data_IF_957056825957
#
_entry.id   IF_957056825957
#
_cell.length_a   1.000
_cell.length_b   1.000
_cell.length_c   1.000
_cell.angle_alpha   90.00
_cell.angle_beta   90.00
_cell.angle_gamma   90.00
#
_symmetry.space_group_name_H-M   'P 1'
#
loop_
_entity.id
_entity.type
_entity.pdbx_description
1 polymer ?
#
# COMPACT_ATOMS: atom_id res chain seq x y z
N UNK A 1 -11.19 -9.43 5.22
CA UNK A 1 -9.99 -7.94 4.47
C UNK A 1 -10.87 -7.36 4.40
N UNK A 2 -10.66 -5.79 4.47
CA UNK A 2 -10.93 -4.73 3.82
C UNK A 2 -11.24 -4.88 2.10
N UNK A 3 -12.40 -4.14 1.78
CA UNK A 3 -12.35 -3.92 0.13
C UNK A 3 -11.45 -3.42 -0.48
N UNK A 4 -10.71 -2.49 -0.14
CA UNK A 4 -9.69 -2.21 -0.90
C UNK A 4 -8.64 -2.89 -0.82
N UNK A 5 -8.45 -3.94 0.25
CA UNK A 5 -7.24 -4.78 0.22
C UNK A 5 -7.72 -5.84 -1.16
N UNK A 6 -9.36 -6.56 -1.01
CA UNK A 6 -9.47 -7.24 -2.08
C UNK A 6 -9.50 -6.56 -3.38
N UNK A 7 -9.84 -5.02 -3.49
CA UNK A 7 -9.72 -4.82 -5.04
C UNK A 7 -8.38 -4.62 -5.74
N UNK A 8 -6.97 -4.45 -4.13
CA UNK A 8 -5.97 -4.06 -4.97
C UNK A 8 -5.58 -5.93 -5.34
N UNK A 9 -5.51 -6.80 -4.96
CA UNK A 9 -5.50 -8.49 -5.29
C UNK A 9 -5.84 -8.49 -6.44
N UNK A 10 -7.33 -8.70 -6.81
CA UNK A 10 -7.93 -8.87 -7.46
C UNK A 10 -7.36 -8.02 -8.93
N UNK A 11 -6.51 -7.11 -8.74
CA UNK A 11 -6.38 -6.19 -9.79
C UNK A 11 -5.18 -6.38 -10.50
N UNK A 12 -4.42 -7.14 -9.03
CA UNK A 12 -3.02 -8.15 -9.30
C UNK A 12 -2.90 -9.34 -9.88
N UNK A 13 -4.38 -9.85 -9.97
CA UNK A 13 -4.48 -11.46 -9.89
C UNK A 13 -4.67 -11.30 -11.35
N UNK A 14 -5.42 -10.08 -12.40
CA UNK A 14 -6.41 -10.10 -13.09
C UNK A 14 -5.31 -9.58 -14.46
N UNK A 15 -3.82 -8.50 -13.71
CA UNK A 15 -2.89 -8.79 -14.52
C UNK A 15 -1.65 -9.62 -15.29
N UNK A 16 -1.71 -10.64 -14.07
CA UNK A 16 -0.49 -11.93 -14.23
C UNK A 16 -1.33 -12.88 -14.99
N UNK A 17 -2.94 -12.97 -14.98
CA UNK A 17 -4.07 -13.89 -15.88
C UNK A 17 -3.16 -13.32 -16.91
N UNK A 18 -3.24 -12.38 -17.20
CA UNK A 18 -3.75 -11.34 -19.08
C UNK A 18 -2.08 -11.46 -19.29
N UNK A 19 -0.70 -11.43 -18.15
CA UNK A 19 0.78 -11.95 -18.76
C UNK A 19 1.29 -13.25 -18.97
N UNK A 20 0.12 -14.00 -18.45
CA UNK A 20 0.35 -15.77 -18.55
C UNK A 20 -0.62 -16.48 -19.52
N UNK A 21 -1.63 -15.47 -20.31
CA UNK A 21 -2.25 -15.96 -21.26
C UNK A 21 -2.00 -15.64 -22.61
N UNK A 22 -1.07 -14.36 -22.26
CA UNK A 22 -0.31 -13.84 -23.81
C UNK A 22 0.95 -14.60 -23.90
N UNK A 23 1.31 -14.70 -22.97
CA UNK A 23 2.73 -16.13 -22.75
C UNK A 23 2.91 -16.68 -21.87
N UNK A 24 2.03 -17.92 -22.51
CA UNK A 24 2.59 -19.43 -21.34
C UNK A 24 3.43 -20.09 -21.25
N UNK A 25 4.65 -19.47 -21.91
CA UNK A 25 5.90 -20.02 -21.53
C UNK A 25 6.51 -19.46 -20.20
N UNK A 26 6.24 -18.68 -19.92
CA UNK A 26 6.26 -17.94 -18.72
C UNK A 26 6.43 -18.71 -17.54
N UNK A 27 7.28 -19.01 -16.22
CA UNK A 27 7.08 -19.32 -15.43
C UNK A 27 6.82 -19.23 -14.19
N UNK A 28 5.79 -19.23 -13.46
CA UNK A 28 5.04 -18.92 -12.44
C UNK A 28 6.16 -19.25 -10.77
N UNK A 29 6.58 -18.21 -10.14
CA UNK A 29 7.54 -19.12 -9.14
C UNK A 29 6.79 -18.80 -7.80
N UNK A 30 7.20 -19.62 -6.78
CA UNK A 30 6.74 -19.79 -5.24
C UNK A 30 5.23 -20.09 -5.01
N UNK A 31 4.75 -19.54 -4.73
CA UNK A 31 3.22 -19.44 -4.31
C UNK A 31 2.34 -18.78 -5.47
N UNK A 32 2.51 -18.65 -6.59
CA UNK A 32 2.18 -17.70 -7.26
C UNK A 32 0.78 -18.24 -7.90
N UNK A 33 0.80 -19.16 -7.98
CA UNK A 33 -0.32 -20.44 -8.75
C UNK A 33 -1.26 -20.29 -7.62
N UNK A 34 -1.43 -20.39 -6.70
CA UNK A 34 -1.87 -20.43 -5.50
C UNK A 34 -2.54 -19.33 -5.14
N UNK A 35 -1.97 -18.20 -4.93
CA UNK A 35 -2.22 -16.73 -4.66
C UNK A 35 -3.06 -16.14 -6.14
N UNK A 36 -2.69 -16.90 -7.06
CA UNK A 36 -3.91 -16.77 -8.68
C UNK A 36 -4.93 -17.79 -8.59
N UNK A 37 -5.13 -18.25 -7.98
CA UNK A 37 -5.98 -19.20 -7.86
C UNK A 37 -7.30 -18.47 -6.96
N UNK A 38 -6.61 -18.36 -5.81
CA UNK A 38 -7.43 -17.72 -4.56
C UNK A 38 -8.08 -16.02 -5.02
N UNK A 39 -7.33 -15.42 -5.73
CA UNK A 39 -7.59 -14.24 -5.94
C UNK A 39 -8.47 -13.68 -7.28
N UNK A 40 -8.47 -14.83 -8.05
CA UNK A 40 -9.37 -14.86 -9.29
C UNK A 40 -10.36 -15.01 -8.47
N UNK A 41 -10.81 -15.72 -8.28
CA UNK A 41 -12.31 -16.09 -7.14
C UNK A 41 -13.02 -14.41 -6.81
N UNK A 42 -11.81 -13.73 -6.15
CA UNK A 42 -11.92 -12.62 -5.76
C UNK A 42 -12.43 -11.35 -6.63
N UNK A 43 -11.87 -11.71 -7.88
CA UNK A 43 -11.89 -10.92 -9.30
C UNK A 43 -13.16 -11.08 -9.68
N UNK A 44 -13.40 -12.65 -9.80
CA UNK A 44 -14.75 -12.88 -10.59
C UNK A 44 -15.78 -12.69 -9.65
N UNK A 45 -15.80 -12.23 -8.65
CA UNK A 45 -17.15 -12.30 -7.84
C UNK A 45 -17.12 -10.45 -7.51
N UNK A 46 -16.61 -9.48 -8.19
CA UNK A 46 -16.39 -8.17 -8.12
C UNK A 46 -17.94 -7.60 -9.74
N UNK A 47 -18.11 -6.73 -9.12
CA UNK A 47 -19.34 -5.64 -9.82
C UNK A 47 -18.63 -5.78 -11.92
N UNK A 48 -19.65 -6.32 -12.53
CA UNK A 48 -18.70 -5.91 -14.39
C UNK A 48 -18.11 -4.91 -14.18
N UNK A 49 -18.35 -3.84 -13.81
CA UNK A 49 -17.72 -2.94 -13.92
C UNK A 49 -16.17 -2.66 -13.47
N UNK A 50 -15.73 -3.05 -12.46
CA UNK A 50 -14.20 -3.42 -11.77
C UNK A 50 -13.40 -4.41 -12.89
N UNK A 51 -14.47 -5.27 -12.92
CA UNK A 51 -13.54 -6.27 -13.87
C UNK A 51 -13.31 -5.54 -15.39
N UNK A 52 -14.57 -5.14 -16.07
CA UNK A 52 -13.85 -4.41 -17.04
C UNK A 52 -12.39 -3.14 -16.95
N UNK A 53 -12.88 -2.58 -15.62
CA UNK A 53 -11.88 -1.63 -15.81
C UNK A 53 -11.00 -2.32 -15.38
N UNK A 54 -10.27 -3.44 -14.26
CA UNK A 54 -9.15 -3.72 -14.63
C UNK A 54 -8.29 -4.66 -15.95
N UNK A 55 -9.83 -5.31 -16.52
CA UNK A 55 -8.87 -6.15 -17.77
C UNK A 55 -8.79 -4.78 -18.75
N UNK A 56 -9.58 -3.94 -18.65
CA UNK A 56 -9.01 -2.82 -19.45
C UNK A 56 -7.46 -1.99 -19.48
N UNK A 57 -7.66 -1.60 -17.98
CA UNK A 57 -5.74 -1.34 -17.39
C UNK A 57 -4.74 -2.50 -18.04
N UNK A 58 -5.04 -3.73 -17.30
CA UNK A 58 -4.02 -4.97 -17.48
C UNK A 58 -3.94 -5.20 -19.14
N UNK A 59 -4.92 -4.93 -20.19
CA UNK A 59 -4.55 -4.85 -21.37
C UNK A 59 -3.71 -3.86 -21.88
N UNK A 60 -4.15 -2.50 -21.65
CA UNK A 60 -2.98 -1.18 -21.78
C UNK A 60 -1.81 -1.88 -21.28
N UNK A 61 -1.67 -2.12 -20.06
CA UNK A 61 -0.31 -2.12 -18.78
C UNK A 61 0.82 -2.83 -19.27
N UNK A 62 0.01 -4.02 -20.24
CA UNK A 62 1.45 -5.13 -20.42
C UNK A 62 1.71 -4.64 -22.10
N UNK A 63 1.17 -3.50 -22.71
CA UNK A 63 2.05 -3.04 -23.84
C UNK A 63 3.49 -2.12 -22.96
N UNK A 64 3.31 -1.96 -21.79
CA UNK A 64 4.22 -1.45 -21.74
C UNK A 64 5.51 -2.53 -21.12
N UNK A 65 5.26 -3.54 -21.13
CA UNK A 65 5.93 -4.60 -20.90
C UNK A 65 6.75 -5.67 -21.99
N UNK A 66 8.30 -6.23 -22.16
CA UNK A 66 8.25 -7.25 -23.14
C UNK A 66 7.94 -8.63 -22.44
N UNK A 67 6.81 -8.66 -22.90
CA UNK A 67 6.25 -9.75 -22.87
C UNK A 67 7.03 -11.68 -22.73
N UNK A 68 6.96 -11.42 -23.92
CA UNK A 68 8.02 -12.29 -25.00
C UNK A 68 9.31 -12.92 -24.22
N UNK A 69 10.09 -11.49 -23.96
CA UNK A 69 11.15 -11.85 -23.04
C UNK A 69 11.10 -12.38 -21.82
N UNK A 70 9.85 -12.38 -20.84
CA UNK A 70 9.70 -12.33 -19.52
C UNK A 70 10.12 -14.26 -19.47
N UNK A 71 11.10 -14.47 -18.45
CA UNK A 71 11.30 -15.67 -18.38
C UNK A 71 10.03 -16.76 -17.14
N UNK A 72 10.26 -15.61 -16.11
CA UNK A 72 9.69 -15.71 -15.14
C UNK A 72 8.81 -14.82 -14.04
N UNK A 73 8.02 -15.37 -13.58
CA UNK A 73 6.91 -13.85 -12.91
C UNK A 73 6.56 -14.56 -11.35
N UNK A 74 6.70 -13.57 -10.46
CA UNK A 74 6.45 -14.22 -8.84
C UNK A 74 5.17 -12.73 -8.55
N UNK A 75 4.30 -13.77 -7.65
CA UNK A 75 3.57 -12.45 -6.82
C UNK A 75 3.97 -12.43 -5.77
N UNK A 76 4.60 -11.18 -5.07
CA UNK A 76 4.99 -10.84 -3.59
C UNK A 76 4.19 -11.48 -2.62
N UNK A 77 4.47 -11.92 -1.45
CA UNK A 77 2.97 -11.64 -0.18
C UNK A 77 3.64 -10.60 0.80
N UNK A 78 2.61 -10.37 1.23
CA UNK A 78 2.93 -9.28 2.72
C UNK A 78 3.93 -9.66 3.54
N UNK A 79 4.86 -10.69 3.69
CA UNK A 79 5.75 -10.93 4.44
C UNK A 79 7.35 -10.11 3.23
N UNK A 80 7.15 -10.03 2.60
CA UNK A 80 8.18 -9.53 1.63
C UNK A 80 7.52 -7.81 1.96
N UNK A 81 7.01 -7.21 1.88
CA UNK A 81 6.69 -5.89 2.69
C UNK A 81 6.87 -5.93 4.02
N UNK A 82 6.84 -6.58 4.75
CA UNK A 82 7.25 -6.52 6.45
C UNK A 82 8.92 -6.32 6.20
N UNK A 83 9.52 -6.79 5.21
CA UNK A 83 11.09 -6.51 5.00
C UNK A 83 11.24 -5.60 4.38
N UNK A 84 10.41 -4.83 3.69
CA UNK A 84 10.58 -3.81 3.17
C UNK A 84 10.30 -3.40 1.54
N UNK A 85 10.13 -4.82 0.76
CA UNK A 85 9.86 -5.03 -0.71
C UNK A 85 8.15 -4.80 -0.71
N UNK A 86 8.51 -3.78 -1.32
CA UNK A 86 6.70 -3.13 -1.83
C UNK A 86 5.75 -3.89 -3.22
N UNK A 87 7.05 -4.63 -3.84
CA UNK A 87 6.62 -4.99 -5.05
C UNK A 87 5.45 -6.15 -4.52
N UNK A 88 4.42 -5.95 -5.06
CA UNK A 88 3.50 -6.50 -5.74
C UNK A 88 3.49 -7.96 -6.41
N UNK A 89 3.98 -7.21 -7.52
CA UNK A 89 4.30 -8.36 -8.99
C UNK A 89 6.35 -8.14 -9.19
N UNK A 90 6.99 -9.21 -9.30
CA UNK A 90 7.97 -9.12 -9.71
C UNK A 90 8.28 -10.00 -11.15
N UNK A 91 8.63 -9.54 -11.96
CA UNK A 91 9.18 -9.86 -13.60
C UNK A 91 10.43 -9.93 -13.52
N UNK A 92 10.51 -11.52 -13.87
CA UNK A 92 12.41 -11.88 -14.40
C UNK A 92 12.60 -12.26 -15.90
N UNK A 93 13.40 -11.20 -16.74
CA UNK A 93 13.24 -11.52 -17.57
C UNK A 93 14.74 -12.35 -17.89
N UNK A 94 14.64 -12.86 -19.56
CA UNK A 94 15.42 -13.92 -20.29
C UNK A 94 17.16 -13.79 -19.54
N UNK A 95 17.16 -12.18 -20.00
CA UNK A 95 18.34 -11.62 -20.03
C UNK A 95 19.12 -11.57 -18.13
N UNK A 96 18.15 -11.84 -17.16
CA UNK A 96 18.37 -11.82 -16.23
C UNK A 96 17.95 -10.50 -15.48
N UNK A 97 17.55 -9.55 -16.12
CA UNK A 97 17.07 -8.13 -15.52
C UNK A 97 15.70 -8.86 -14.84
N UNK A 98 15.67 -7.45 -13.84
CA UNK A 98 14.31 -7.79 -12.85
C UNK A 98 13.39 -6.33 -12.34
N UNK A 99 12.12 -6.61 -13.00
CA UNK A 99 11.05 -5.07 -12.74
C UNK A 99 10.35 -5.74 -11.80
N UNK A 100 10.69 -4.89 -10.78
CA UNK A 100 9.64 -4.98 -9.78
C UNK A 100 8.10 -3.62 -9.96
N UNK A 101 7.11 -4.48 -9.54
CA UNK A 101 5.78 -3.60 -10.36
C UNK A 101 5.41 -3.46 -8.45
N UNK A 102 5.32 -2.22 -7.80
CA UNK A 102 3.93 -2.25 -7.20
C UNK A 102 2.83 -1.35 -7.20
N UNK A 103 1.79 -1.86 -7.47
CA UNK A 103 0.36 -2.07 -8.12
C UNK A 103 -1.04 -1.60 -7.44
N UNK A 104 -1.23 -0.15 -7.71
CA UNK A 104 -2.17 0.43 -6.86
C UNK A 104 -3.34 0.79 -7.72
N UNK A 105 -4.46 1.03 -6.45
CA UNK A 105 -5.91 1.16 -7.43
C UNK A 105 -6.61 2.42 -6.58
N UNK A 106 -6.76 3.74 -7.74
CA UNK A 106 -7.01 4.89 -7.00
C UNK A 106 -6.04 5.36 -6.14
N UNK A 107 -4.44 5.47 -5.35
CA UNK A 107 -4.30 6.06 -4.45
C UNK A 107 -2.43 5.79 -5.19
N UNK A 108 -1.75 7.03 -4.06
CA UNK A 108 -0.47 7.29 -4.56
C UNK A 108 0.43 6.85 -3.65
N UNK A 109 -0.27 6.60 -2.37
CA UNK A 109 0.99 5.59 -1.22
C UNK A 109 1.32 4.32 -1.67
N UNK A 110 2.72 4.46 -1.30
CA UNK A 110 3.63 2.85 -1.72
C UNK A 110 3.17 2.22 -0.15
N UNK A 111 3.10 3.04 0.79
CA UNK A 111 2.78 2.01 1.94
C UNK A 111 2.08 2.53 2.83
N UNK A 112 0.82 1.91 3.65
CA UNK A 112 0.19 2.77 4.22
C UNK A 112 0.43 3.34 5.93
N UNK A 113 0.76 4.10 6.00
CA UNK A 113 1.18 4.91 7.25
C UNK A 113 0.69 3.42 8.98
N UNK A 114 1.62 3.72 9.65
CA UNK A 114 0.88 2.79 10.88
C UNK A 114 1.70 3.75 11.99
N UNK A 115 0.54 5.02 12.51
CA UNK A 115 1.29 5.53 13.27
C UNK A 115 1.61 5.02 14.73
N UNK A 116 0.78 4.23 15.16
CA UNK A 116 0.65 3.34 16.30
C UNK A 116 2.38 2.28 16.62
N UNK A 117 2.80 2.17 15.22
CA UNK A 117 4.48 1.44 15.30
C UNK A 117 5.46 2.52 14.98
N UNK A 118 5.36 3.84 14.85
CA UNK A 118 6.35 4.38 14.80
C UNK A 118 7.29 4.87 15.24
N UNK A 119 7.75 4.55 16.61
CA UNK A 119 8.86 4.48 17.38
C UNK A 119 9.83 3.44 17.24
N UNK A 120 9.10 2.22 17.53
CA UNK A 120 10.14 0.72 17.14
C UNK A 120 10.21 0.40 15.80
N UNK A 121 9.14 0.61 15.43
CA UNK A 121 9.57 -0.41 13.99
C UNK A 121 9.66 0.42 12.68
N UNK A 122 8.88 1.33 12.77
CA UNK A 122 9.45 2.83 11.51
C UNK A 122 10.66 3.29 11.60
N UNK A 123 10.53 3.94 12.91
CA UNK A 123 12.40 4.55 13.16
C UNK A 123 13.23 3.71 13.94
N UNK A 124 13.22 2.56 14.26
CA UNK A 124 13.98 1.29 15.00
C UNK A 124 14.43 1.86 16.10
N UNK A 125 13.90 2.80 16.87
CA UNK A 125 14.37 3.46 18.05
C UNK A 125 14.11 2.10 19.19
N UNK A 126 15.37 1.82 19.72
CA UNK A 126 14.81 0.76 20.82
C UNK A 126 14.67 1.49 21.86
N UNK A 127 13.93 2.63 22.43
CA UNK A 127 13.80 2.90 23.76
C UNK A 127 12.32 2.89 24.35
N UNK A 128 11.98 2.10 25.15
CA UNK A 128 10.68 1.18 25.56
C UNK A 128 9.93 2.03 25.99
N UNK A 129 10.51 3.55 26.91
CA UNK A 129 10.19 4.54 27.26
C UNK A 129 9.02 5.24 26.58
N UNK A 130 10.22 5.46 25.64
CA UNK A 130 10.11 6.74 24.63
C UNK A 130 8.74 6.20 23.76
N UNK A 131 8.86 5.01 23.29
CA UNK A 131 7.49 4.06 22.66
C UNK A 131 6.26 4.02 23.27
N UNK A 132 6.18 3.98 24.70
CA UNK A 132 5.36 4.30 25.45
C UNK A 132 4.55 5.59 25.87
N UNK A 133 5.58 6.52 25.65
CA UNK A 133 5.37 7.59 26.00
C UNK A 133 3.87 8.16 24.47
N UNK A 134 5.04 7.79 23.42
CA UNK A 134 4.09 8.40 21.95
C UNK A 134 3.11 7.71 22.23
N UNK A 135 2.99 6.15 22.28
CA UNK A 135 1.88 5.65 22.59
C UNK A 135 0.19 5.97 23.07
N UNK A 136 1.14 6.40 24.83
CA UNK A 136 0.15 7.19 25.44
C UNK A 136 -0.82 8.05 25.12
N UNK A 137 0.14 9.37 24.06
CA UNK A 137 0.06 10.27 23.74
C UNK A 137 -1.23 10.24 22.08
N UNK A 138 -0.77 9.12 21.53
CA UNK A 138 -1.29 8.79 20.41
C UNK A 138 -3.25 8.24 20.92
N UNK A 139 -3.23 7.70 22.18
CA UNK A 139 -4.02 6.76 22.66
C UNK A 139 -4.99 8.05 23.06
N UNK A 140 -4.32 9.39 23.73
CA UNK A 140 -5.18 10.42 24.11
C UNK A 140 -5.99 10.96 22.79
N UNK A 141 -5.19 10.97 21.39
CA UNK A 141 -5.64 12.25 20.54
C UNK A 141 -7.28 11.00 20.31
N UNK A 142 -6.48 9.51 20.15
CA UNK A 142 -7.69 8.74 19.60
C UNK A 142 -9.32 8.69 20.70
N UNK A 143 -8.89 9.03 21.82
CA UNK A 143 -10.03 9.07 23.37
C UNK A 143 -10.80 10.32 22.76
N UNK A 144 -9.99 11.25 22.67
CA UNK A 144 -10.59 12.65 22.31
C UNK A 144 -11.43 12.66 20.90
N UNK A 145 -11.16 11.94 19.99
CA UNK A 145 -11.70 11.42 18.69
C UNK A 145 -12.99 10.84 19.09
N UNK A 146 -12.79 9.35 19.78
CA UNK A 146 -13.96 8.87 20.37
C UNK A 146 -15.45 9.30 21.33
N UNK A 147 -14.78 10.49 22.31
CA UNK A 147 -15.57 11.16 22.63
C UNK A 147 -16.59 11.98 22.09
N UNK A 148 -16.76 12.28 21.05
CA UNK A 148 -16.70 13.00 19.94
C UNK A 148 -18.02 12.41 18.92
N UNK A 149 -17.84 10.90 19.41
CA UNK A 149 -18.78 10.27 17.87
C UNK A 149 -19.85 9.98 18.79
N UNK A 150 -21.39 9.89 18.12
CA UNK A 150 -22.54 9.82 18.52
C UNK A 150 -23.25 8.96 17.89
N UNK A 151 -24.44 8.29 18.83
CA UNK A 151 -24.95 6.90 18.51
C UNK A 151 -25.38 6.93 17.40
N UNK A 152 -25.89 8.07 16.41
CA UNK A 152 -26.33 8.61 14.73
C UNK A 152 -25.07 7.81 13.64
N UNK A 153 -23.96 7.55 14.74
CA UNK A 153 -22.73 7.37 13.79
C UNK A 153 -22.65 5.68 13.61
N UNK A 154 -23.97 5.15 13.91
CA UNK A 154 -23.68 3.56 13.97
C UNK A 154 -24.62 3.16 12.51
N UNK A 155 -23.91 1.87 12.12
CA UNK A 155 -25.27 0.88 11.19
C UNK A 155 -26.14 0.47 11.80
N UNK A 156 -27.10 -0.01 11.25
CA UNK A 156 -28.35 -1.03 11.41
C UNK A 156 -28.19 -1.91 12.62
N UNK A 157 -26.51 -2.63 12.35
CA UNK A 157 -26.43 -3.73 13.76
C UNK A 157 -25.39 -2.72 14.91
N UNK A 158 -25.54 -2.13 14.90
CA UNK A 158 -24.93 -0.89 15.75
C UNK A 158 -23.48 -0.71 16.24
N UNK A 159 -22.88 -0.76 14.71
CA UNK A 159 -21.20 -1.02 14.70
C UNK A 159 -21.44 0.89 13.84
N UNK A 160 -20.20 1.08 15.19
CA UNK A 160 -20.05 2.90 14.70
C UNK A 160 -18.84 2.43 13.34
N UNK A 161 -19.21 3.81 12.30
CA UNK A 161 -18.65 3.50 10.89
C UNK A 161 -18.09 5.29 10.58
N UNK A 162 -16.69 5.08 10.31
CA UNK A 162 -16.05 6.04 10.24
C UNK A 162 -16.83 7.15 9.22
N UNK A 163 -17.31 6.43 7.74
CA UNK A 163 -17.91 7.19 7.26
C UNK A 163 -19.37 7.92 7.76
N UNK A 164 -19.74 7.41 8.69
CA UNK A 164 -21.56 8.39 9.10
C UNK A 164 -20.42 9.51 10.13
N UNK A 165 -19.09 9.33 10.57
CA UNK A 165 -18.74 10.59 11.66
C UNK A 165 -18.16 11.08 10.44
N UNK A 166 -17.60 11.17 9.36
CA UNK A 166 -16.96 11.95 8.50
C UNK A 166 -18.24 12.59 7.37
N UNK A 167 -19.72 12.21 7.39
CA UNK A 167 -20.38 13.01 6.51
C UNK A 167 -21.47 13.60 7.37
N UNK A 168 -20.93 13.43 8.60
CA UNK A 168 -21.77 14.19 9.39
C UNK A 168 -21.25 15.22 10.22
N UNK A 169 -19.82 15.53 10.46
CA UNK A 169 -18.99 16.71 10.83
C UNK A 169 -17.48 16.26 10.45
N UNK A 170 -17.24 16.36 8.97
CA UNK A 170 -16.05 16.45 7.99
C UNK A 170 -14.58 16.83 8.75
N UNK A 171 -14.75 18.13 9.56
CA UNK A 171 -13.95 18.53 10.28
C UNK A 171 -13.15 18.38 11.18
N UNK A 172 -14.19 16.95 12.27
CA UNK A 172 -13.32 16.08 13.11
C UNK A 172 -12.55 15.37 12.55
N UNK A 173 -12.64 14.66 11.33
CA UNK A 173 -11.44 13.91 10.20
C UNK A 173 -10.37 14.59 9.87
N UNK A 174 -10.22 16.15 9.93
CA UNK A 174 -9.39 16.42 9.10
C UNK A 174 -8.85 17.22 10.47
N UNK A 175 -9.26 17.00 11.67
CA UNK A 175 -8.41 17.77 13.04
C UNK A 175 -8.00 16.36 13.74
N UNK A 176 -8.96 14.80 13.53
CA UNK A 176 -7.90 14.04 14.02
C UNK A 176 -6.82 13.91 13.10
N UNK A 177 -6.89 13.70 11.81
CA UNK A 177 -5.29 13.70 11.03
C UNK A 177 -4.25 14.53 11.15
N UNK A 178 -4.69 16.25 11.52
CA UNK A 178 -3.94 17.12 11.78
C UNK A 178 -2.87 16.58 13.13
N UNK A 179 -3.98 16.36 14.16
CA UNK A 179 -3.31 15.72 15.29
C UNK A 179 -2.62 14.59 15.45
N UNK A 180 -2.73 13.55 15.01
CA UNK A 180 -2.24 12.76 14.63
C UNK A 180 -0.48 13.03 13.63
N UNK A 181 -0.64 13.62 12.88
CA UNK A 181 0.47 14.09 11.88
C UNK A 181 1.34 15.31 12.67
N UNK A 182 0.87 16.08 13.38
CA UNK A 182 1.43 16.63 14.42
C UNK A 182 2.12 15.78 15.73
N UNK A 183 1.69 15.02 15.91
CA UNK A 183 2.19 14.07 17.15
C UNK A 183 3.53 13.54 16.23
N UNK A 184 3.20 12.70 15.46
CA UNK A 184 4.48 11.82 14.11
C UNK A 184 5.56 13.16 14.02
N UNK A 185 5.13 14.66 13.51
CA UNK A 185 6.14 15.59 13.17
C UNK A 185 6.93 15.74 14.59
N UNK A 186 6.00 16.02 15.67
CA UNK A 186 6.99 16.23 17.04
C UNK A 186 8.15 15.30 17.30
N UNK A 187 7.75 13.52 16.94
CA UNK A 187 8.66 12.41 17.44
C UNK A 187 9.61 12.74 16.05
N UNK A 188 9.49 12.79 14.94
CA UNK A 188 10.41 13.03 13.69
C UNK A 188 11.38 13.86 13.89
N UNK A 189 10.79 15.39 14.57
CA UNK A 189 12.10 16.78 14.88
C UNK A 189 12.77 16.54 15.51
N UNK A 190 12.34 15.52 16.80
CA UNK A 190 13.15 15.53 18.05
C UNK A 190 13.55 14.65 18.58
N UNK A 191 13.33 13.63 18.04
CA UNK A 191 13.90 12.09 18.52
C UNK A 191 14.31 11.18 17.28
N UNK A 192 14.95 11.84 16.45
CA UNK A 192 15.70 11.12 15.36
C UNK A 192 16.77 11.45 14.97
N UNK A 193 17.50 11.00 14.58
CA UNK A 193 18.93 10.90 13.94
C UNK A 193 18.63 10.41 12.46
N UNK A 194 20.13 10.36 11.89
CA UNK A 194 20.04 10.31 10.83
C UNK A 194 19.73 8.32 10.16
N UNK A 195 19.94 8.11 10.60
CA UNK A 195 20.13 6.50 10.63
C UNK A 195 18.10 5.95 10.97
N UNK A 196 17.33 6.89 12.07
CA UNK A 196 15.94 6.87 12.19
C UNK A 196 15.05 7.43 11.25
N UNK A 197 15.96 8.39 10.12
CA UNK A 197 15.03 8.77 9.52
C UNK A 197 15.53 8.14 8.08
N UNK A 198 16.56 7.66 7.93
CA UNK A 198 16.57 6.68 6.78
C UNK A 198 15.92 5.07 7.30
N UNK A 199 15.60 4.95 8.35
CA UNK A 199 14.89 3.64 8.73
C UNK A 199 13.20 4.16 8.25
N UNK A 200 13.02 5.39 8.78
CA UNK A 200 11.51 6.14 8.37
C UNK A 200 11.37 5.84 6.99
N UNK A 201 12.23 6.65 6.30
CA UNK A 201 12.04 6.83 4.71
C UNK A 201 11.71 5.46 4.16
N UNK A 202 12.80 4.17 4.32
CA UNK A 202 12.71 2.95 3.72
C UNK A 202 11.20 2.15 4.12
N UNK A 203 10.93 2.91 5.84
CA UNK A 203 9.38 2.05 5.67
C UNK A 203 8.23 2.83 4.41
N UNK A 204 8.40 3.69 4.36
CA UNK A 204 7.81 4.82 3.27
C UNK A 204 7.68 4.57 2.05
N UNK A 205 9.16 4.42 1.75
CA UNK A 205 8.86 4.10 -0.25
C UNK A 205 9.68 2.69 -0.41
N UNK A 206 9.63 1.75 0.45
CA UNK A 206 10.66 0.92 0.69
C UNK A 206 11.95 0.62 0.36
N UNK A 207 12.65 -0.83 0.54
CA UNK A 207 14.20 -0.72 0.17
C UNK A 207 14.56 -1.72 -1.28
N UNK A 208 14.00 -1.73 -2.34
CA UNK A 208 14.23 -2.03 -3.20
C UNK A 208 13.47 -1.06 -4.45
N UNK A 209 14.58 -1.20 -5.55
CA UNK A 209 14.07 -0.74 -6.90
C UNK A 209 12.85 -1.15 -7.51
N UNK A 210 11.71 -0.25 -7.75
CA UNK A 210 10.66 -0.80 -8.42
C UNK A 210 10.13 0.57 -9.07
N UNK A 211 8.90 0.04 -10.21
CA UNK A 211 7.96 0.87 -10.72
C UNK A 211 6.96 1.01 -9.96
N UNK A 212 6.15 2.31 -9.56
CA UNK A 212 4.85 2.47 -8.68
C UNK A 212 3.69 2.34 -10.45
N UNK A 213 3.18 1.12 -10.25
CA UNK A 213 1.84 1.90 -10.89
C UNK A 213 0.70 1.92 -10.56
N UNK A 214 0.20 3.02 -11.28
CA UNK A 214 -1.53 3.11 -10.44
C UNK A 214 -2.33 3.28 -11.37
N UNK A 215 -3.35 2.66 -11.52
CA UNK A 215 -5.18 2.92 -12.24
C UNK A 215 -5.54 3.62 -11.22
N UNK A 216 -5.81 5.01 -12.54
CA UNK A 216 -7.20 6.00 -11.54
C UNK A 216 -8.29 5.84 -12.60
N UNK A 217 -9.10 5.13 -12.20
CA UNK A 217 -10.61 4.08 -12.26
C UNK A 217 -11.07 5.69 -13.02
N UNK A 218 -11.51 6.48 -12.58
CA UNK A 218 -12.13 7.87 -12.45
C UNK A 218 -12.10 8.14 -14.03
N UNK A 219 -10.65 8.59 -14.14
CA UNK A 219 -9.96 9.03 -14.74
C UNK A 219 -9.59 8.47 -16.02
N UNK A 220 -9.55 7.56 -16.15
CA UNK A 220 -9.30 6.24 -16.80
C UNK A 220 -7.09 5.82 -17.18
N UNK A 221 -6.66 6.67 -16.42
CA UNK A 221 -5.53 7.18 -15.97
C UNK A 221 -4.43 5.68 -15.48
N UNK A 222 -3.33 5.59 -16.32
CA UNK A 222 -2.38 4.66 -15.97
C UNK A 222 -1.09 5.62 -15.32
N UNK A 223 -0.64 5.65 -14.40
CA UNK A 223 0.34 6.47 -13.82
C UNK A 223 1.62 5.77 -13.45
N UNK A 224 2.80 5.87 -14.20
CA UNK A 224 4.03 4.86 -14.21
C UNK A 224 4.75 5.85 -13.34
N UNK A 225 5.46 5.54 -11.94
CA UNK A 225 6.54 6.26 -11.29
C UNK A 225 7.29 5.60 -11.25
N UNK A 226 8.85 5.88 -12.01
CA UNK A 226 9.80 5.16 -11.21
C UNK A 226 10.22 5.45 -9.60
N UNK A 227 10.41 4.44 -9.17
CA UNK A 227 11.42 4.47 -7.83
C UNK A 227 12.49 4.08 -7.76
N UNK A 228 13.21 3.45 -8.85
CA UNK A 228 14.52 2.68 -8.70
C UNK A 228 16.01 3.63 -8.44
N UNK A 229 15.66 5.00 -8.70
CA UNK A 229 16.83 5.88 -7.98
C UNK A 229 16.76 6.66 -7.13
N UNK A 230 15.24 6.23 -6.36
CA UNK A 230 15.16 6.96 -4.90
C UNK A 230 16.44 7.33 -3.90
N UNK A 231 16.92 8.39 -3.83
CA UNK A 231 18.17 8.28 -2.85
C UNK A 231 17.51 8.26 -1.42
N UNK A 232 18.16 7.44 -0.49
CA UNK A 232 18.07 7.68 0.59
C UNK A 232 17.82 9.06 1.33
N UNK A 233 16.86 9.18 2.06
CA UNK A 233 16.15 10.29 2.99
C UNK A 233 17.64 10.42 4.57
N UNK A 234 18.20 11.44 4.43
CA UNK A 234 19.14 11.84 5.54
C UNK A 234 18.78 12.70 6.55
N UNK A 235 17.78 13.32 5.87
CA UNK A 235 17.28 14.32 7.29
C UNK A 235 15.55 14.96 7.19
N UNK A 236 15.15 15.36 7.66
CA UNK A 236 13.87 15.99 8.10
C UNK A 236 13.55 17.08 7.66
N UNK A 237 13.09 17.77 6.66
CA UNK A 237 13.66 19.68 6.37
C UNK A 237 11.98 20.31 7.09
N UNK A 238 11.91 21.12 7.73
CA UNK A 238 11.09 21.91 8.41
C UNK A 238 9.59 22.65 6.88
#
# INVERSE_FOLDING_TARGET
MSVSNNNGRALEARLVEIILQENSSIQPLGSTLNDQLRDLQHFNALPQLYQNEFSDFSNRYIQELSIHNIKSIERLKDTAAKQGDVTDIRLIYKDKTVRNISLKHNHDACKHQRPAALIKNQLGIQNKALDQQYRQELDLICRNFTSLVLPQDKDENGNYLFSLVKNRKPELIESLYNSIYQLVRKYLLNHTDEQAVKNYFKFLVGNTAFEKVTLYAKDREIVIKDFSSVADATKIIE
#
